data_IF_821423053992
#
_entry.id   IF_821423053992
#
_cell.length_a   1.000
_cell.length_b   1.000
_cell.length_c   1.000
_cell.angle_alpha   90.00
_cell.angle_beta   90.00
_cell.angle_gamma   90.00
#
_symmetry.space_group_name_H-M   'P 1'
#
loop_
_entity.id
_entity.type
_entity.pdbx_description
1 polymer ?
#
# COMPACT_ATOMS: atom_id res chain seq x y z
N UNK A 1 -16.95 -6.65 -4.49
CA UNK A 1 -18.31 -6.80 -3.87
C UNK A 1 -18.94 -5.99 -2.64
N UNK A 2 -19.67 -6.00 -2.78
CA UNK A 2 -20.26 -4.84 -1.96
C UNK A 2 -21.09 -5.92 -0.29
N UNK A 3 -20.72 -5.50 0.67
CA UNK A 3 -21.09 -6.12 1.63
C UNK A 3 -22.73 -5.46 2.51
N UNK A 4 -24.09 -6.00 2.00
CA UNK A 4 -25.39 -5.72 2.73
C UNK A 4 -25.22 -5.19 3.87
N UNK A 5 -24.41 -6.58 4.61
CA UNK A 5 -24.84 -6.30 6.02
C UNK A 5 -23.94 -6.62 6.91
N UNK A 6 -23.05 -5.72 6.42
CA UNK A 6 -21.63 -5.48 7.01
C UNK A 6 -20.21 -5.09 6.56
N UNK A 7 -19.14 -5.18 7.70
CA UNK A 7 -18.01 -3.68 6.86
C UNK A 7 -17.55 -4.54 5.64
N UNK A 8 -16.93 -3.58 4.39
CA UNK A 8 -16.18 -4.02 3.21
C UNK A 8 -15.06 -4.97 3.64
N UNK A 9 -14.78 -6.05 2.63
CA UNK A 9 -14.28 -7.52 3.02
C UNK A 9 -12.16 -6.24 2.45
N UNK A 10 -11.15 -7.08 3.18
CA UNK A 10 -10.11 -6.03 3.16
C UNK A 10 -9.64 -6.75 1.69
N UNK A 11 -8.52 -6.18 0.93
CA UNK A 11 -7.95 -6.38 -0.40
C UNK A 11 -6.25 -6.57 -0.19
N UNK A 12 -5.54 -7.54 0.05
CA UNK A 12 -4.42 -7.10 0.42
C UNK A 12 -3.55 -8.17 -0.67
N UNK A 13 -2.07 -6.92 -1.71
CA UNK A 13 -1.50 -7.73 -2.48
C UNK A 13 -2.29 -7.77 -3.61
N UNK A 14 -2.91 -7.15 -4.83
CA UNK A 14 -3.40 -7.50 -6.30
C UNK A 14 -2.33 -8.90 -6.92
N UNK A 15 -0.97 -8.86 -6.78
CA UNK A 15 -0.40 -9.75 -6.94
C UNK A 15 0.00 -10.55 -6.43
N UNK A 16 1.08 -10.73 -5.29
CA UNK A 16 1.27 -11.26 -4.07
C UNK A 16 0.83 -10.72 -2.69
N UNK A 17 0.47 -12.04 -2.10
CA UNK A 17 0.10 -12.15 -0.82
C UNK A 17 1.13 -12.84 0.12
N UNK A 18 1.64 -11.90 0.74
CA UNK A 18 3.27 -12.97 1.67
C UNK A 18 3.26 -12.58 3.23
N UNK A 19 2.88 -13.56 3.59
CA UNK A 19 2.48 -13.72 5.02
C UNK A 19 3.09 -14.41 6.09
N UNK A 20 4.25 -15.17 5.84
CA UNK A 20 5.63 -15.93 6.42
C UNK A 20 6.36 -16.52 5.27
N UNK A 21 7.73 -16.96 6.01
CA UNK A 21 8.63 -16.91 5.54
C UNK A 21 9.56 -15.71 4.82
N UNK A 22 9.63 -16.56 3.49
CA UNK A 22 10.92 -15.78 2.76
C UNK A 22 10.06 -15.21 1.86
N UNK A 23 10.25 -13.69 1.18
CA UNK A 23 9.77 -12.94 -0.36
C UNK A 23 10.86 -13.06 -0.72
N UNK A 24 11.80 -13.86 -2.43
CA UNK A 24 12.03 -12.68 -2.99
C UNK A 24 11.92 -12.41 -4.63
N UNK A 25 11.97 -11.05 -5.05
CA UNK A 25 11.57 -10.22 -6.59
C UNK A 25 12.94 -10.02 -6.54
N UNK A 26 13.23 -10.91 -8.13
CA UNK A 26 14.02 -10.80 -9.16
C UNK A 26 13.89 -10.65 -10.32
N UNK A 27 14.41 -9.75 -11.10
CA UNK A 27 14.35 -9.31 -12.63
C UNK A 27 12.95 -9.86 -13.03
N UNK A 28 12.02 -8.88 -12.33
CA UNK A 28 10.58 -8.75 -13.02
C UNK A 28 9.70 -7.32 -12.65
N UNK A 29 8.58 -7.84 -13.34
CA UNK A 29 8.06 -6.33 -13.55
C UNK A 29 6.75 -6.91 -12.42
N UNK A 30 6.13 -6.12 -11.92
CA UNK A 30 4.61 -5.95 -11.12
C UNK A 30 4.21 -4.70 -12.04
N UNK A 31 3.30 -5.41 -12.69
CA UNK A 31 2.26 -4.08 -13.77
C UNK A 31 0.91 -3.89 -13.35
N UNK A 32 0.48 -2.81 -13.34
CA UNK A 32 -1.24 -2.60 -13.12
C UNK A 32 -1.66 -3.87 -12.40
N UNK A 33 -1.13 -3.83 -11.32
CA UNK A 33 -1.83 -4.82 -10.22
C UNK A 33 -2.65 -3.90 -9.09
N UNK A 34 -3.78 -4.82 -8.33
CA UNK A 34 -4.52 -3.60 -7.75
C UNK A 34 -5.42 -4.52 -7.03
N UNK A 35 -5.09 -3.83 -5.58
CA UNK A 35 -6.01 -4.15 -4.50
C UNK A 35 -6.92 -3.20 -3.89
N UNK A 36 -8.47 -3.43 -4.33
CA UNK A 36 -10.09 -2.88 -4.16
C UNK A 36 -10.44 -3.51 -2.77
N UNK A 37 -10.47 -2.49 -1.74
CA UNK A 37 -11.41 -2.71 -0.79
C UNK A 37 -12.91 -2.90 -1.28
N UNK A 38 -13.32 -3.78 -0.53
CA UNK A 38 -14.96 -3.97 -0.42
C UNK A 38 -15.63 -2.95 -0.20
N UNK A 39 -16.73 -2.19 -0.80
CA UNK A 39 -17.56 -1.12 -0.11
C UNK A 39 -18.34 -2.05 0.86
N UNK A 40 -18.81 -0.97 1.68
CA UNK A 40 -20.07 -0.91 2.89
C UNK A 40 -21.05 -0.05 2.53
N UNK A 41 -22.28 -0.48 2.01
CA UNK A 41 -23.72 0.69 2.00
C UNK A 41 -24.55 0.72 3.46
N UNK A 42 -24.12 0.44 4.45
CA UNK A 42 -25.60 -0.05 5.79
C UNK A 42 -24.64 0.83 6.55
N UNK A 43 -25.26 1.31 7.13
CA UNK A 43 -25.93 2.78 8.13
C UNK A 43 -24.37 1.62 9.25
N UNK A 44 -23.41 2.40 10.08
CA UNK A 44 -22.80 1.80 11.03
C UNK A 44 -21.73 1.17 10.77
N UNK A 45 -20.93 0.98 9.63
CA UNK A 45 -19.97 0.13 8.81
C UNK A 45 -19.29 0.67 7.82
N UNK A 46 -17.95 -0.08 8.09
CA UNK A 46 -17.13 0.71 7.67
C UNK A 46 -16.25 0.01 6.11
N UNK A 47 -15.91 0.93 5.06
CA UNK A 47 -15.58 0.51 3.98
C UNK A 47 -14.36 -0.56 4.08
N UNK A 48 -14.03 -1.78 3.60
CA UNK A 48 -12.91 -2.35 3.47
C UNK A 48 -11.35 -1.78 3.14
N UNK A 49 -10.66 -2.16 3.83
CA UNK A 49 -8.88 -1.61 3.81
C UNK A 49 -8.49 -2.35 2.42
N UNK A 50 -7.69 -1.24 1.85
CA UNK A 50 -7.05 -2.11 0.80
C UNK A 50 -5.37 -1.73 1.13
N UNK A 51 -4.32 -3.03 1.12
CA UNK A 51 -2.86 -2.31 1.23
C UNK A 51 -2.06 -3.37 0.09
N UNK A 52 -1.12 -2.42 -0.15
CA UNK A 52 -0.07 -3.56 -1.32
C UNK A 52 -0.46 -3.67 -2.68
N UNK A 53 -0.81 -2.86 -3.60
CA UNK A 53 -1.71 -2.63 -4.52
C UNK A 53 -1.23 -3.72 -5.66
N UNK A 54 0.12 -3.93 -5.46
CA UNK A 54 1.20 -5.31 -6.27
C UNK A 54 0.86 -5.97 -4.98
N UNK A 55 2.00 -5.84 -3.97
CA UNK A 55 2.55 -7.15 -3.00
C UNK A 55 2.34 -6.31 -1.76
N UNK A 56 1.74 -7.35 -0.85
CA UNK A 56 1.46 -7.42 0.61
C UNK A 56 2.56 -8.07 1.49
N UNK A 57 3.06 -7.84 1.76
CA UNK A 57 4.29 -8.47 2.64
C UNK A 57 4.46 -8.22 4.32
N UNK A 58 3.84 -9.44 4.83
CA UNK A 58 3.82 -8.96 6.37
C UNK A 58 4.08 -10.37 7.11
N UNK A 59 5.11 -10.18 8.75
CA UNK A 59 5.61 -11.23 8.88
C UNK A 59 6.50 -12.42 8.34
N UNK A 60 7.30 -11.87 7.38
CA UNK A 60 8.18 -12.81 6.84
C UNK A 60 8.97 -12.33 7.24
N UNK A 61 10.76 -13.41 7.42
CA UNK A 61 11.89 -13.36 7.88
C UNK A 61 12.69 -12.52 6.85
N UNK A 62 12.59 -12.26 6.12
CA UNK A 62 12.86 -11.64 5.13
C UNK A 62 12.46 -11.28 3.59
N UNK A 63 12.31 -9.95 3.65
CA UNK A 63 11.76 -9.51 1.72
C UNK A 63 13.20 -9.23 1.14
N UNK A 64 13.35 -9.20 -0.15
CA UNK A 64 14.48 -9.42 -0.80
C UNK A 64 13.46 -8.54 -2.09
N UNK A 65 14.18 -7.42 -2.99
CA UNK A 65 12.98 -7.03 -4.39
C UNK A 65 15.04 -6.53 -4.91
N UNK A 66 14.98 -7.08 -5.95
CA UNK A 66 15.92 -6.73 -6.25
C UNK A 66 16.16 -6.53 -8.41
N UNK A 67 16.40 -5.73 -9.01
CA UNK A 67 16.33 -5.10 -10.15
C UNK A 67 14.45 -5.68 -10.82
N UNK A 68 14.09 -4.78 -10.44
CA UNK A 68 12.62 -4.99 -10.35
C UNK A 68 11.78 -3.91 -10.53
N UNK A 69 10.95 -3.89 -11.49
CA UNK A 69 9.86 -3.02 -11.80
C UNK A 69 8.15 -2.37 -11.39
N UNK A 70 7.87 -1.82 -10.69
CA UNK A 70 6.56 -2.03 -10.06
C UNK A 70 5.92 -0.64 -10.58
N UNK A 71 5.39 -0.50 -11.79
CA UNK A 71 4.51 -0.11 -12.55
C UNK A 71 2.82 0.21 -12.38
N UNK A 72 2.50 1.51 -12.06
CA UNK A 72 0.62 1.42 -12.47
C UNK A 72 0.20 0.69 -11.42
N UNK A 73 0.82 0.42 -10.24
CA UNK A 73 -0.47 -0.37 -9.01
C UNK A 73 -0.88 0.60 -7.65
N UNK A 74 -2.25 0.23 -7.76
CA UNK A 74 -2.63 0.75 -7.19
C UNK A 74 -3.58 -0.02 -5.82
N UNK A 75 -3.43 0.80 -4.27
CA UNK A 75 -4.68 0.25 -3.33
C UNK A 75 -5.88 1.25 -3.37
N UNK A 76 -6.87 0.69 -3.57
CA UNK A 76 -8.09 1.60 -3.40
C UNK A 76 -8.83 1.14 -2.16
N UNK A 77 -8.94 1.75 -1.14
CA UNK A 77 -9.95 1.67 0.13
C UNK A 77 -11.19 1.67 -0.82
N UNK A 78 -12.02 1.12 0.09
CA UNK A 78 -13.25 0.45 -0.02
C UNK A 78 -14.43 1.92 0.28
N UNK A 79 -15.42 1.89 -0.31
CA UNK A 79 -16.47 2.96 0.43
C UNK A 79 -16.88 2.69 1.51
N UNK A 80 -17.36 3.16 2.23
CA UNK A 80 -18.36 3.03 3.96
C UNK A 80 -19.60 3.97 4.33
N UNK A 81 -20.06 3.65 4.97
CA UNK A 81 -21.34 4.77 5.60
C UNK A 81 -20.32 5.20 7.08
N UNK A 82 -20.26 4.80 7.41
CA UNK A 82 -19.47 5.09 9.02
C UNK A 82 -18.36 5.58 8.66
N UNK A 83 -17.06 5.14 8.18
CA UNK A 83 -15.70 5.71 8.01
C UNK A 83 -15.62 4.53 6.11
N UNK A 84 -14.46 5.80 5.48
CA UNK A 84 -13.50 4.90 4.22
C UNK A 84 -12.68 3.65 4.86
N UNK A 85 -12.55 3.10 3.51
CA UNK A 85 -11.70 2.01 3.76
C UNK A 85 -10.15 2.32 3.71
N UNK A 86 -9.47 2.34 4.51
CA UNK A 86 -7.71 2.91 4.34
C UNK A 86 -7.14 2.30 3.40
N UNK A 87 -6.34 3.23 2.43
CA UNK A 87 -5.65 2.20 1.53
C UNK A 87 -4.24 2.85 2.08
N UNK A 88 -2.91 1.54 2.22
CA UNK A 88 -1.64 1.73 1.66
C UNK A 88 -1.11 0.95 0.71
N UNK A 89 0.18 1.68 0.50
CA UNK A 89 1.17 1.00 -0.53
C UNK A 89 0.90 0.86 -2.13
N UNK A 90 1.02 2.08 -2.71
CA UNK A 90 -0.19 1.80 -3.85
C UNK A 90 0.51 0.50 -4.96
N UNK A 91 2.16 0.00 -4.78
CA UNK A 91 3.29 -0.79 -5.12
C UNK A 91 3.18 -1.87 -4.01
N UNK A 92 3.21 -1.52 -2.86
CA UNK A 92 4.22 -2.56 -1.95
C UNK A 92 3.54 -1.91 -0.59
N UNK A 93 2.91 -2.39 0.46
CA UNK A 93 2.85 -2.51 2.06
C UNK A 93 3.37 -3.78 2.60
N UNK A 94 4.66 -2.91 3.74
CA UNK A 94 5.05 -3.70 3.97
C UNK A 94 4.89 -3.60 5.64
N UNK A 95 4.92 -5.09 6.45
CA UNK A 95 4.48 -4.72 8.34
C UNK A 95 5.08 -5.72 9.10
N UNK A 96 6.12 -5.55 9.95
CA UNK A 96 6.94 -6.72 10.83
C UNK A 96 7.48 -7.19 10.17
N UNK A 97 8.55 -6.76 8.71
CA UNK A 97 9.13 -7.16 7.68
C UNK A 97 10.32 -6.21 7.61
N UNK A 98 11.57 -6.79 7.66
CA UNK A 98 12.59 -5.41 6.90
C UNK A 98 12.96 -6.02 5.11
N UNK A 99 12.60 -5.28 4.44
CA UNK A 99 12.69 -5.33 3.62
C UNK A 99 14.07 -4.41 2.57
N UNK A 100 14.35 -5.51 1.87
CA UNK A 100 15.57 -4.98 0.97
C UNK A 100 15.75 -4.38 -0.35
N UNK A 101 15.38 -3.57 -0.85
CA UNK A 101 14.98 -3.33 -2.30
C UNK A 101 16.16 -2.27 -2.94
N UNK A 102 16.62 -3.45 -4.22
CA UNK A 102 17.96 -2.96 -4.54
C UNK A 102 17.41 -2.70 -6.47
N UNK A 103 18.08 -1.77 -7.02
CA UNK A 103 18.05 -1.52 -7.99
C UNK A 103 16.68 -1.74 -8.93
N UNK A 104 15.38 -0.80 -8.21
CA UNK A 104 14.20 -1.42 -8.80
C UNK A 104 13.51 -0.39 -8.93
N UNK A 105 12.71 0.12 -9.53
CA UNK A 105 11.86 1.54 -10.08
C UNK A 105 10.43 1.03 -9.86
N UNK A 106 10.46 2.44 -8.70
CA UNK A 106 8.58 2.28 -8.70
C UNK A 106 8.02 3.70 -9.03
N UNK A 107 7.27 3.40 -10.29
CA UNK A 107 6.68 4.58 -10.82
C UNK A 107 4.99 4.45 -11.19
N UNK A 108 4.46 5.66 -11.52
CA UNK A 108 3.41 5.31 -11.36
C UNK A 108 2.25 4.93 -10.75
N UNK A 109 2.48 4.12 -9.39
CA UNK A 109 1.84 3.37 -8.17
C UNK A 109 1.01 4.37 -7.80
N UNK A 110 -0.48 4.00 -6.99
CA UNK A 110 -0.82 5.25 -6.56
C UNK A 110 -2.02 4.58 -5.11
N UNK A 111 -2.20 5.47 -4.62
CA UNK A 111 -3.24 4.76 -3.41
C UNK A 111 -4.77 6.05 -3.23
N UNK A 112 -5.82 5.49 -3.26
CA UNK A 112 -6.83 6.38 -2.36
C UNK A 112 -7.89 5.59 -1.69
N UNK A 113 -7.87 6.17 -0.75
CA UNK A 113 -8.84 5.78 0.26
C UNK A 113 -10.04 6.24 0.26
N UNK A 114 -11.03 5.05 0.84
CA UNK A 114 -12.75 4.94 0.26
C UNK A 114 -13.19 6.42 0.80
N UNK A 115 -13.90 6.44 0.32
CA UNK A 115 -15.19 7.43 0.48
C UNK A 115 -16.13 7.28 1.70
N UNK A 116 -16.35 7.78 2.30
CA UNK A 116 -17.59 7.94 3.25
C UNK A 116 -18.39 8.45 3.41
N UNK A 117 -19.67 7.96 2.90
CA UNK A 117 -21.18 8.92 2.47
C UNK A 117 -21.65 9.40 4.08
N UNK A 118 -21.54 9.35 5.21
CA UNK A 118 -22.10 9.59 6.60
C UNK A 118 -21.01 9.74 7.35
N UNK A 119 -19.79 9.73 7.25
CA UNK A 119 -18.58 10.00 8.67
C UNK A 119 -17.29 10.29 7.87
N UNK A 120 -16.11 9.81 8.04
CA UNK A 120 -15.08 9.71 7.88
C UNK A 120 -13.93 9.13 6.79
N UNK A 121 -14.11 10.24 5.48
CA UNK A 121 -13.19 9.03 4.65
C UNK A 121 -11.93 8.74 5.08
N UNK A 122 -11.19 7.21 4.35
CA UNK A 122 -10.13 6.60 4.49
C UNK A 122 -9.20 7.24 4.59
N UNK A 123 -8.26 6.84 5.20
CA UNK A 123 -7.02 7.54 5.05
C UNK A 123 -6.15 7.32 3.58
N UNK A 124 -5.05 7.85 3.03
CA UNK A 124 -4.30 7.24 2.15
C UNK A 124 -2.65 7.56 2.70
N UNK A 125 -2.26 6.52 2.79
CA UNK A 125 -0.76 6.08 3.51
C UNK A 125 0.41 5.54 2.72
N UNK A 126 1.39 6.42 2.11
CA UNK A 126 2.08 5.66 1.33
C UNK A 126 1.97 4.81 -0.08
N UNK A 127 2.02 6.58 -1.00
CA UNK A 127 2.00 6.49 -2.23
C UNK A 127 2.34 5.02 -3.29
N UNK A 128 3.90 4.90 -3.31
CA UNK A 128 3.80 3.97 -4.20
C UNK A 128 4.30 2.49 -2.59
N UNK A 129 4.98 3.30 -1.78
CA UNK A 129 5.92 2.24 -1.08
C UNK A 129 4.97 2.64 0.49
N UNK A 130 4.02 1.75 1.50
CA UNK A 130 3.92 2.07 2.60
C UNK A 130 4.16 1.05 3.44
N UNK A 131 4.68 1.97 5.29
CA UNK A 131 5.20 0.61 5.90
C UNK A 131 4.10 1.15 7.38
N UNK A 132 3.45 0.20 7.78
CA UNK A 132 2.48 -0.46 8.12
C UNK A 132 3.65 -0.08 9.98
N UNK A 133 3.62 0.70 10.52
CA UNK A 133 4.19 0.57 12.31
C UNK A 133 3.50 -0.57 12.77
N UNK A 134 4.02 -1.77 12.93
CA UNK A 134 3.23 -2.82 14.13
C UNK A 134 4.39 -3.63 14.91
N UNK A 135 6.01 -3.41 14.30
CA UNK A 135 7.15 -3.68 15.65
C UNK A 135 8.28 -3.23 15.38
N UNK A 136 8.82 -1.98 16.34
CA UNK A 136 10.17 -1.92 16.05
C UNK A 136 11.13 -2.80 15.54
N UNK A 137 11.21 -2.19 14.27
CA UNK A 137 12.72 -3.15 14.07
C UNK A 137 12.82 -3.21 11.91
N UNK A 138 11.71 -2.87 11.41
CA UNK A 138 11.01 -2.95 9.91
C UNK A 138 12.32 -1.36 9.07
N UNK A 139 13.02 -2.05 8.66
CA UNK A 139 13.88 -1.02 7.73
C UNK A 139 14.13 -1.34 5.79
N UNK A 140 13.37 -0.39 5.43
CA UNK A 140 13.37 -0.42 4.20
C UNK A 140 14.40 0.29 3.80
N UNK A 141 15.40 -0.30 3.19
CA UNK A 141 16.53 0.70 2.47
C UNK A 141 15.87 0.26 0.60
N UNK A 142 15.84 1.57 -0.37
CA UNK A 142 15.89 1.40 -1.28
C UNK A 142 17.16 2.19 -1.81
N UNK A 143 17.27 1.64 -2.59
CA UNK A 143 18.92 1.94 -3.74
C UNK A 143 17.74 1.62 -5.23
N UNK A 144 17.42 3.08 -5.59
CA UNK A 144 16.90 2.97 -7.14
C UNK A 144 16.07 4.36 -7.22
N UNK A 145 15.18 4.74 -7.71
CA UNK A 145 14.06 5.55 -8.37
C UNK A 145 13.10 5.92 -7.88
N UNK A 146 12.82 6.41 -6.94
CA UNK A 146 11.53 6.61 -6.11
C UNK A 146 10.26 7.83 -6.90
N UNK A 147 9.60 7.97 -7.33
CA UNK A 147 8.54 9.01 -7.83
C UNK A 147 7.54 9.21 -6.72
N UNK A 148 7.41 9.51 -5.91
CA UNK A 148 6.42 9.95 -4.54
C UNK A 148 5.59 10.42 -5.33
N UNK A 149 4.03 10.65 -5.79
CA UNK A 149 3.36 10.66 -5.87
C UNK A 149 1.99 10.77 -4.53
N UNK A 150 2.41 11.94 -3.72
CA UNK A 150 1.63 12.13 -2.00
C UNK A 150 0.22 12.89 -2.31
N UNK A 151 -0.76 12.18 -1.99
CA UNK A 151 -1.96 13.04 -2.17
C UNK A 151 -2.26 12.58 0.01
N UNK A 152 -1.85 13.75 0.34
CA UNK A 152 -2.65 13.55 1.79
C UNK A 152 -1.02 13.75 2.93
N UNK A 153 -1.61 13.99 3.59
CA UNK A 153 -0.69 14.06 5.23
C UNK A 153 0.44 12.76 5.78
N UNK A 154 2.05 12.49 5.33
CA UNK A 154 2.78 11.41 5.74
C UNK A 154 3.62 12.15 6.53
N UNK A 155 4.08 11.49 7.26
CA UNK A 155 5.85 11.72 7.68
C UNK A 155 6.59 10.35 7.52
N UNK A 156 7.78 11.06 7.26
CA UNK A 156 8.57 9.89 6.63
C UNK A 156 9.90 10.27 7.35
N UNK A 157 10.57 8.64 7.82
CA UNK A 157 11.57 8.67 8.70
C UNK A 157 12.64 8.55 7.79
N UNK A 158 13.54 9.08 7.23
CA UNK A 158 15.22 8.81 6.84
C UNK A 158 15.13 8.08 5.47
N UNK A 159 14.84 8.61 4.29
CA UNK A 159 15.47 8.59 3.07
C UNK A 159 17.24 9.13 2.64
N UNK A 160 18.14 8.45 2.36
CA UNK A 160 19.61 8.85 2.67
C UNK A 160 19.93 9.38 0.98
N UNK A 161 19.09 9.91 0.45
CA UNK A 161 19.33 10.43 -0.89
C UNK A 161 18.17 11.76 -1.65
N UNK A 162 18.52 12.46 -2.38
CA UNK A 162 17.70 13.35 -2.30
C UNK A 162 17.06 13.17 -3.51
N UNK A 163 15.42 12.77 -3.11
CA UNK A 163 14.33 12.57 -4.24
C UNK A 163 13.65 13.81 -4.00
N UNK A 164 13.38 14.05 -5.29
CA UNK A 164 12.50 15.15 -5.01
C UNK A 164 11.03 15.01 -5.21
N UNK A 165 10.98 15.66 -4.23
CA UNK A 165 9.04 15.71 -3.59
C UNK A 165 8.51 17.00 -4.29
N UNK A 166 7.04 16.47 -4.99
CA UNK A 166 6.26 17.11 -5.65
C UNK A 166 5.25 17.01 -4.89
N UNK A 167 4.70 18.38 -4.22
CA UNK A 167 3.92 18.26 -3.52
C UNK A 167 2.60 18.92 -4.68
N UNK A 168 1.31 18.19 -4.93
CA UNK A 168 0.24 19.13 -5.99
C UNK A 168 -0.36 19.50 -4.39
N UNK A 169 -0.66 20.25 -4.45
CA UNK A 169 -1.86 21.08 -3.81
C UNK A 169 -3.23 21.09 -3.79
#
# INVERSE_FOLDING_TARGET
MANPAGNGAGALGGAIYAIAGTLEIRNSSLVLNNAYGGASNAAGFVGGRAEGGAVYASGLTALVIEDATFNSNFAVGGAGVTSGGVAKGGAMSVAGTTATVANSDFTANAITGGLASGGTSGESIGGAVARAFHAQGATVAISGTILFIIVGATTFSQIPYEVPIITLW
#
